data_IF_692649188575
#
_entry.id   IF_692649188575
#
_cell.length_a   1.000
_cell.length_b   1.000
_cell.length_c   1.000
_cell.angle_alpha   90.00
_cell.angle_beta   90.00
_cell.angle_gamma   90.00
#
_symmetry.space_group_name_H-M   'P 1'
#
loop_
_entity.id
_entity.type
_entity.pdbx_description
1 polymer ?
#
# COMPACT_ATOMS: atom_id res chain seq x y z
N UNK A 1 -2.88 -24.73 -6.84
CA UNK A 1 -3.09 -22.69 -6.67
C UNK A 1 -4.41 -22.77 -5.83
N UNK A 2 -4.20 -22.37 -4.96
CA UNK A 2 -5.26 -22.38 -3.43
C UNK A 2 -6.68 -21.11 -4.47
N UNK A 3 -7.89 -21.83 -3.26
CA UNK A 3 -9.12 -21.35 -3.21
C UNK A 3 -9.12 -19.70 -2.87
N UNK A 4 -7.95 -19.21 -2.80
CA UNK A 4 -7.45 -17.76 -1.34
C UNK A 4 -7.74 -16.59 -2.51
N UNK A 5 -8.70 -15.67 -1.43
CA UNK A 5 -8.63 -14.59 -2.72
C UNK A 5 -7.44 -13.63 -2.35
N UNK A 6 -6.83 -12.79 -3.42
CA UNK A 6 -5.90 -12.01 -3.75
C UNK A 6 -6.10 -11.08 -3.94
N UNK A 7 -5.09 -10.05 -2.92
CA UNK A 7 -5.64 -8.88 -3.01
C UNK A 7 -4.21 -7.91 -3.97
N UNK A 8 -4.74 -7.23 -4.65
CA UNK A 8 -3.80 -6.45 -5.78
C UNK A 8 -3.70 -4.77 -5.07
N UNK A 9 -2.00 -4.55 -4.68
CA UNK A 9 -1.82 -3.08 -4.17
C UNK A 9 -1.17 -2.89 -5.40
N UNK A 10 -1.81 -1.47 -6.23
CA UNK A 10 -1.35 -0.17 -7.09
C UNK A 10 -1.27 0.72 -6.78
N UNK A 11 -0.24 1.82 -7.67
CA UNK A 11 -0.85 3.06 -7.73
C UNK A 11 -2.17 3.72 -8.79
N UNK A 12 -2.21 4.95 -8.00
CA UNK A 12 -3.51 5.25 -9.59
C UNK A 12 -3.19 5.11 -10.70
N UNK A 13 -1.89 5.72 -10.89
CA UNK A 13 -1.33 5.34 -12.36
C UNK A 13 -1.11 4.07 -12.71
N UNK A 14 -1.01 3.08 -12.01
CA UNK A 14 -1.28 1.69 -12.09
C UNK A 14 -2.52 1.31 -12.64
N UNK A 15 -3.32 1.75 -11.82
CA UNK A 15 -4.65 1.28 -11.95
C UNK A 15 -5.53 1.84 -12.98
N UNK A 16 -5.00 3.50 -13.22
CA UNK A 16 -5.75 3.90 -14.75
C UNK A 16 -5.04 3.35 -15.84
N UNK A 17 -4.21 2.43 -15.61
CA UNK A 17 -3.37 1.64 -17.10
C UNK A 17 -4.66 0.49 -17.11
N UNK A 18 -4.57 -0.53 -15.69
CA UNK A 18 -5.31 -1.77 -16.15
C UNK A 18 -6.26 -1.53 -16.21
N UNK A 19 -7.64 -0.86 -16.17
CA UNK A 19 -9.11 -0.12 -16.47
C UNK A 19 -9.21 0.28 -17.66
N UNK A 20 -9.70 -0.35 -18.21
CA UNK A 20 -10.05 0.26 -19.43
C UNK A 20 -11.11 1.65 -19.47
N UNK A 21 -10.74 2.64 -19.42
CA UNK A 21 -11.73 3.40 -18.50
C UNK A 21 -12.98 3.97 -19.33
N UNK A 22 -13.80 3.39 -20.08
CA UNK A 22 -14.60 3.70 -20.67
C UNK A 22 -15.92 2.99 -20.98
N UNK A 23 -15.86 0.92 -20.63
CA UNK A 23 -16.98 0.59 -20.47
C UNK A 23 -17.18 -0.43 -19.15
N UNK A 24 -16.58 -0.56 -18.07
CA UNK A 24 -16.89 -1.29 -17.14
C UNK A 24 -16.79 -0.96 -15.86
N UNK A 25 -16.62 0.49 -15.67
CA UNK A 25 -16.26 1.47 -14.41
C UNK A 25 -17.92 2.05 -13.88
N UNK A 26 -18.69 1.54 -13.58
CA UNK A 26 -20.10 2.34 -13.15
C UNK A 26 -19.77 3.72 -12.60
N UNK A 27 -20.02 5.12 -12.49
CA UNK A 27 -19.84 6.07 -11.71
C UNK A 27 -19.96 6.35 -10.25
N UNK A 28 -20.91 5.31 -9.92
CA UNK A 28 -20.62 4.64 -8.35
C UNK A 28 -18.83 4.07 -8.33
N UNK A 29 -18.79 3.17 -8.87
CA UNK A 29 -17.26 2.49 -8.84
C UNK A 29 -16.30 3.26 -9.22
N UNK A 30 -16.37 4.73 -9.90
CA UNK A 30 -15.30 5.73 -10.07
C UNK A 30 -15.49 6.37 -8.50
N UNK A 31 -16.73 6.91 -8.00
CA UNK A 31 -16.95 7.79 -6.59
C UNK A 31 -15.82 6.96 -5.83
N UNK A 32 -16.14 5.51 -5.71
CA UNK A 32 -15.81 5.09 -4.41
C UNK A 32 -14.08 5.14 -4.67
N UNK A 33 -13.95 4.83 -5.89
CA UNK A 33 -12.34 4.81 -5.89
C UNK A 33 -11.81 5.99 -5.42
N UNK A 34 -12.55 7.31 -6.23
CA UNK A 34 -11.59 8.46 -4.96
C UNK A 34 -11.77 8.27 -4.02
N UNK A 35 -12.92 8.11 -3.52
CA UNK A 35 -13.22 8.51 -1.53
C UNK A 35 -12.38 8.00 -1.14
N UNK A 36 -12.41 6.11 -1.21
CA UNK A 36 -12.20 4.98 0.11
C UNK A 36 -10.83 4.36 -0.96
N UNK A 37 -9.82 5.06 -1.45
CA UNK A 37 -8.76 3.99 -2.70
C UNK A 37 -8.94 2.72 -2.83
N UNK A 38 -10.47 2.13 -2.74
CA UNK A 38 -11.14 1.00 -3.25
C UNK A 38 -11.22 1.20 -4.38
N UNK A 39 -11.36 0.27 -5.41
CA UNK A 39 -11.33 0.20 -6.65
C UNK A 39 -12.00 -1.10 -6.68
N UNK A 40 -12.58 -1.98 -5.45
CA UNK A 40 -13.44 -2.93 -6.02
C UNK A 40 -12.88 -3.82 -6.14
N UNK A 41 -14.14 -5.18 -6.48
CA UNK A 41 -13.19 -6.72 -7.00
C UNK A 41 -13.44 -6.82 -8.49
N UNK A 42 -11.45 -6.56 -9.10
CA UNK A 42 -11.52 -6.50 -10.25
C UNK A 42 -11.49 -8.57 -10.87
N UNK A 43 -11.87 -8.62 -11.45
CA UNK A 43 -12.21 -10.64 -11.88
C UNK A 43 -11.70 -11.26 -10.49
N UNK A 44 -12.57 -11.16 -9.46
CA UNK A 44 -12.07 -11.77 -8.41
C UNK A 44 -11.53 -11.45 -7.48
N UNK A 45 -10.45 -10.38 -8.21
CA UNK A 45 -9.08 -9.77 -6.86
C UNK A 45 -10.03 -8.33 -6.75
N UNK A 46 -9.42 -8.49 -4.79
CA UNK A 46 -9.34 -6.85 -4.50
C UNK A 46 -8.54 -6.02 -4.81
N UNK A 47 -8.80 -4.86 -5.23
CA UNK A 47 -7.53 -3.95 -5.58
C UNK A 47 -7.91 -2.66 -4.45
N UNK A 48 -6.61 -2.82 -3.76
CA UNK A 48 -6.90 -1.38 -3.42
C UNK A 48 -5.43 -0.72 -3.83
N UNK A 49 -6.01 0.42 -3.79
CA UNK A 49 -5.14 1.96 -4.51
C UNK A 49 -3.85 2.23 -3.06
N UNK A 50 -3.13 2.31 -3.12
CA UNK A 50 -2.10 3.01 -2.17
C UNK A 50 -1.81 4.59 -2.63
N UNK A 51 -1.87 5.27 -2.13
CA UNK A 51 -1.42 6.92 -1.69
C UNK A 51 -0.21 6.75 -2.49
N UNK A 52 0.44 8.14 -3.49
CA UNK A 52 1.59 8.28 -3.46
C UNK A 52 2.28 9.01 -2.38
N UNK A 53 3.56 8.85 -1.99
CA UNK A 53 4.11 9.94 -1.14
C UNK A 53 5.58 10.10 -1.81
N UNK A 54 6.09 11.19 -1.13
CA UNK A 54 7.38 11.47 -1.63
C UNK A 54 8.28 10.54 -0.89
N UNK A 55 9.88 10.02 -1.04
CA UNK A 55 10.77 10.29 -0.21
C UNK A 55 11.65 11.41 0.58
N UNK A 56 11.89 12.29 -0.45
CA UNK A 56 12.46 13.67 -0.40
C UNK A 56 11.49 14.74 -0.42
N UNK A 57 12.11 15.98 0.37
CA UNK A 57 11.80 16.99 0.11
C UNK A 57 11.44 17.91 -1.45
N UNK A 58 12.32 17.23 -1.97
CA UNK A 58 11.98 18.35 -3.59
C UNK A 58 11.20 17.15 -4.09
N UNK A 59 10.49 15.99 -4.05
CA UNK A 59 9.33 15.75 -4.63
C UNK A 59 10.08 15.02 -6.05
N UNK A 60 11.15 14.15 -6.19
CA UNK A 60 11.73 14.08 -6.95
C UNK A 60 11.71 12.61 -7.38
N UNK A 61 11.72 11.67 -5.85
CA UNK A 61 11.43 10.24 -6.09
C UNK A 61 10.29 9.65 -4.77
N UNK A 62 9.58 8.97 -5.93
CA UNK A 62 8.18 8.31 -5.24
C UNK A 62 8.78 6.72 -4.34
N UNK A 63 7.65 7.74 -3.38
CA UNK A 63 8.19 5.84 -2.29
C UNK A 63 7.65 4.42 -2.86
N UNK A 64 6.73 4.26 -3.83
CA UNK A 64 5.90 3.29 -4.31
C UNK A 64 6.18 3.56 -5.99
N UNK A 65 6.81 2.74 -6.48
CA UNK A 65 7.05 2.55 -8.00
C UNK A 65 5.76 2.64 -8.23
N UNK A 66 5.60 3.54 -9.61
CA UNK A 66 4.02 3.52 -10.39
C UNK A 66 4.14 2.66 -11.32
N UNK A 67 4.71 1.69 -12.06
CA UNK A 67 4.94 0.80 -12.52
C UNK A 67 5.14 -0.68 -11.86
N UNK A 68 4.94 -0.83 -10.61
CA UNK A 68 4.37 -1.91 -10.32
C UNK A 68 3.16 -1.87 -9.51
N UNK A 69 2.57 -3.45 -9.37
CA UNK A 69 1.59 -3.88 -8.45
C UNK A 69 2.04 -5.07 -7.85
N UNK A 70 1.42 -4.86 -6.55
CA UNK A 70 2.21 -5.99 -5.93
C UNK A 70 0.29 -6.88 -5.48
N UNK A 71 0.90 -8.34 -5.82
CA UNK A 71 -0.24 -9.32 -5.47
C UNK A 71 0.22 -10.29 -4.17
N UNK A 72 -0.62 -10.08 -3.27
CA UNK A 72 -0.60 -11.15 -2.09
C UNK A 72 -1.49 -11.91 -2.03
N UNK A 73 -1.61 -13.59 -2.46
CA UNK A 73 -2.41 -14.22 -2.15
C UNK A 73 -3.00 -14.86 -0.80
N UNK A 74 -3.88 -14.91 -0.35
CA UNK A 74 -4.22 -15.60 0.67
C UNK A 74 -4.76 -16.56 0.34
N UNK A 75 -3.97 -17.57 1.31
CA UNK A 75 -4.25 -18.88 1.37
C UNK A 75 -5.23 -19.40 2.27
N UNK A 76 -6.35 -20.23 2.04
CA UNK A 76 -7.38 -20.90 3.20
C UNK A 76 -6.32 -21.29 4.28
N UNK A 77 -7.12 -20.53 5.21
CA UNK A 77 -6.22 -21.18 6.62
C UNK A 77 -5.50 -19.66 7.10
N UNK A 78 -4.72 -19.79 8.01
CA UNK A 78 -4.41 -19.06 9.19
C UNK A 78 -2.71 -18.24 8.19
N UNK A 79 -2.36 -18.94 7.31
CA UNK A 79 -1.25 -18.74 6.98
C UNK A 79 -0.95 -17.11 5.54
N UNK A 80 -0.98 -16.25 6.36
CA UNK A 80 -0.79 -14.80 6.14
C UNK A 80 0.45 -14.89 5.28
N UNK A 81 1.00 -14.33 3.75
CA UNK A 81 2.43 -14.63 3.75
C UNK A 81 3.43 -13.50 4.00
N UNK A 82 2.78 -12.40 4.99
CA UNK A 82 3.54 -10.97 5.38
C UNK A 82 2.48 -11.12 6.93
N UNK A 83 3.69 -10.69 7.51
CA UNK A 83 3.46 -10.56 9.15
C UNK A 83 3.90 -9.58 9.65
N UNK A 84 3.24 -8.28 10.20
CA UNK A 84 3.64 -7.36 10.57
C UNK A 84 3.49 -7.65 12.06
N UNK A 85 4.98 -7.60 13.16
CA UNK A 85 5.17 -7.91 14.15
C UNK A 85 5.45 -5.88 14.73
N UNK A 86 4.55 -6.14 16.08
CA UNK A 86 4.64 -5.23 17.01
C UNK A 86 5.56 -5.54 18.10
N UNK A 87 6.64 -4.96 18.55
CA UNK A 87 7.43 -4.75 19.84
C UNK A 87 6.87 -3.96 21.32
N UNK A 88 6.52 -4.58 22.33
CA UNK A 88 6.01 -3.62 23.05
C UNK A 88 4.56 -3.10 23.06
N UNK A 89 4.31 -2.26 24.04
CA UNK A 89 3.74 -1.17 23.69
C UNK A 89 3.74 0.29 23.20
N UNK A 90 3.12 1.00 22.69
CA UNK A 90 3.69 2.61 21.94
C UNK A 90 4.00 3.35 23.48
N UNK A 91 5.52 3.70 23.62
CA UNK A 91 6.35 4.14 24.67
C UNK A 91 6.22 5.80 23.89
N UNK A 92 5.68 6.69 25.23
CA UNK A 92 5.55 7.89 25.38
C UNK A 92 6.52 8.78 26.02
N UNK A 93 7.72 9.46 25.50
CA UNK A 93 8.50 10.38 26.65
C UNK A 93 7.45 11.72 26.25
N UNK A 94 8.01 12.27 27.37
CA UNK A 94 7.64 13.70 27.81
C UNK A 94 9.30 14.40 27.93
N UNK A 95 9.61 15.35 27.87
CA UNK A 95 10.51 15.82 28.17
C UNK A 95 10.11 17.56 27.87
N UNK A 96 10.44 18.16 29.35
CA UNK A 96 9.83 19.67 29.92
C UNK A 96 11.07 20.44 30.03
N UNK A 97 11.46 21.58 29.32
CA UNK A 97 12.62 21.96 29.27
C UNK A 97 12.12 23.34 29.97
N UNK A 98 12.73 23.26 31.31
CA UNK A 98 12.58 24.33 32.47
C UNK A 98 12.92 25.79 32.19
N UNK A 99 13.81 25.95 30.84
CA UNK A 99 14.16 27.36 30.71
C UNK A 99 13.51 27.78 29.56
N UNK A 100 12.58 27.66 29.02
CA UNK A 100 11.24 27.88 28.17
C UNK A 100 9.97 27.46 28.54
N UNK A 101 9.54 26.62 29.89
CA UNK A 101 8.82 26.27 29.32
C UNK A 101 7.84 25.06 28.81
N UNK A 102 8.63 25.09 27.78
CA UNK A 102 8.41 23.96 26.41
C UNK A 102 8.01 22.61 26.81
N UNK A 103 7.12 21.65 26.37
CA UNK A 103 7.31 20.50 26.59
C UNK A 103 7.15 19.50 24.69
N UNK A 104 8.22 18.83 25.27
CA UNK A 104 8.22 17.82 23.75
C UNK A 104 7.84 16.33 24.33
N UNK A 105 7.06 16.08 23.22
CA UNK A 105 5.99 14.68 23.21
C UNK A 105 6.75 13.93 22.43
N UNK A 106 7.47 13.01 22.35
CA UNK A 106 8.21 12.01 21.88
C UNK A 106 7.42 10.82 21.62
N UNK A 107 7.14 10.17 20.89
CA UNK A 107 5.84 8.78 20.80
C UNK A 107 6.85 8.19 19.84
N UNK A 108 7.11 6.80 20.29
CA UNK A 108 7.95 5.42 19.35
C UNK A 108 7.35 3.94 19.72
N UNK A 109 7.21 3.56 18.51
CA UNK A 109 6.83 2.38 18.20
C UNK A 109 7.72 1.15 17.80
N UNK A 110 8.17 0.30 17.99
CA UNK A 110 9.08 -0.98 17.17
C UNK A 110 8.42 -1.57 16.36
N UNK A 111 8.60 -2.11 15.54
CA UNK A 111 8.02 -2.93 14.17
C UNK A 111 8.96 -4.00 13.50
N UNK A 112 8.63 -4.99 13.56
CA UNK A 112 9.49 -5.68 12.59
C UNK A 112 8.18 -6.17 11.28
N UNK A 113 8.60 -6.56 10.11
CA UNK A 113 8.05 -6.73 8.81
C UNK A 113 8.73 -8.39 8.56
N UNK A 114 7.92 -9.32 8.32
CA UNK A 114 8.64 -10.41 8.10
C UNK A 114 7.61 -11.26 6.83
N UNK A 115 8.65 -11.94 5.85
CA UNK A 115 7.62 -12.86 4.54
C UNK A 115 7.73 -14.00 4.82
N UNK A 116 6.88 -14.89 5.19
CA UNK A 116 6.93 -16.14 5.15
C UNK A 116 6.47 -17.26 4.04
N UNK A 117 5.90 -16.69 3.12
CA UNK A 117 5.01 -17.45 2.70
C UNK A 117 6.17 -16.58 1.00
N UNK A 118 6.71 -17.30 -0.01
CA UNK A 118 7.06 -16.54 -0.99
C UNK A 118 6.45 -16.54 -2.17
N UNK A 119 5.86 -18.29 -2.28
CA UNK A 119 5.00 -17.97 -3.15
C UNK A 119 3.67 -17.94 -3.60
N UNK A 120 3.59 -16.80 -2.59
CA UNK A 120 2.11 -16.02 -2.01
C UNK A 120 1.81 -14.52 -2.65
N UNK A 121 3.36 -13.99 -3.06
CA UNK A 121 3.67 -12.99 -3.04
C UNK A 121 4.23 -12.92 -4.70
N UNK A 122 3.44 -11.86 -5.30
CA UNK A 122 3.96 -11.81 -6.65
C UNK A 122 4.02 -9.64 -6.90
N UNK A 123 5.17 -9.74 -7.84
CA UNK A 123 5.29 -8.33 -8.08
C UNK A 123 5.16 -8.27 -9.60
N UNK A 124 4.25 -7.69 -10.05
CA UNK A 124 4.08 -7.45 -11.66
C UNK A 124 4.43 -5.81 -11.73
N UNK A 125 5.45 -5.85 -12.72
CA UNK A 125 5.80 -4.73 -13.69
C UNK A 125 5.07 -4.08 -14.99
N UNK A 126 4.47 -3.10 -15.12
CA UNK A 126 4.31 -2.48 -16.24
C UNK A 126 5.50 -2.07 -16.98
N UNK A 127 6.63 -2.41 -17.70
CA UNK A 127 7.12 -1.82 -19.02
C UNK A 127 6.93 -0.39 -19.54
N UNK A 128 5.94 -0.47 -20.01
CA UNK A 128 5.04 1.05 -20.56
C UNK A 128 5.07 2.15 -19.52
N UNK A 129 4.70 2.00 -18.59
CA UNK A 129 4.59 3.06 -17.67
C UNK A 129 5.72 3.49 -17.28
N UNK A 130 7.30 2.05 -17.19
CA UNK A 130 8.50 2.77 -16.70
C UNK A 130 8.98 3.34 -17.54
N UNK A 131 8.50 3.59 -19.20
CA UNK A 131 9.16 4.62 -19.68
C UNK A 131 8.83 5.84 -19.69
N UNK A 132 7.53 6.09 -19.43
CA UNK A 132 7.05 7.20 -19.16
C UNK A 132 7.04 8.40 -17.86
N UNK A 133 7.77 7.78 -17.11
CA UNK A 133 8.67 8.19 -15.70
C UNK A 133 9.90 8.91 -16.27
N UNK A 134 10.19 9.05 -17.28
CA UNK A 134 11.58 9.82 -17.63
C UNK A 134 11.46 11.34 -18.27
#
# INVERSE_FOLDING_TARGET
YGTGRSTIFCTQEFASRMLPQDKFVSEDMKNRLWRDGWLGDYKGHSVIMLEQSMVDETNSEKVVDPSKAYIFASIAGNEKPVKIVFEGQTAVRTITDNDDWSTDMQTYKKFGVAVFSNPSICCYTNTELKKAVR
#
